data_IF_407806819749
#
_entry.id   IF_407806819749
#
_cell.length_a   1.000
_cell.length_b   1.000
_cell.length_c   1.000
_cell.angle_alpha   90.00
_cell.angle_beta   90.00
_cell.angle_gamma   90.00
#
_symmetry.space_group_name_H-M   'P 1'
#
loop_
_entity.id
_entity.type
_entity.pdbx_description
1 polymer ?
#
# COMPACT_ATOMS: atom_id res chain seq x y z
N UNK A 1 -8.52 -16.70 19.59
CA UNK A 1 -9.26 -16.30 18.56
C UNK A 1 -10.64 -17.10 19.19
N UNK A 2 -11.20 -18.50 18.96
CA UNK A 2 -12.78 -18.85 19.53
C UNK A 2 -12.64 -18.52 21.03
N UNK A 3 -11.84 -18.10 21.51
CA UNK A 3 -11.72 -18.34 23.27
C UNK A 3 -11.59 -16.83 23.85
N UNK A 4 -11.72 -16.18 22.82
CA UNK A 4 -11.59 -14.45 23.16
C UNK A 4 -12.96 -14.01 22.75
N UNK A 5 -13.08 -14.27 21.33
CA UNK A 5 -13.98 -13.74 20.60
C UNK A 5 -15.21 -14.69 20.06
N UNK A 6 -15.67 -15.99 20.27
CA UNK A 6 -16.73 -16.57 20.61
C UNK A 6 -17.09 -16.50 19.22
N UNK A 7 -15.84 -17.01 18.00
CA UNK A 7 -15.87 -17.02 16.43
C UNK A 7 -14.72 -17.88 16.34
N UNK A 8 -15.15 -18.75 15.04
CA UNK A 8 -13.61 -19.74 14.25
C UNK A 8 -13.21 -18.66 13.84
N UNK A 9 -11.85 -19.53 13.66
CA UNK A 9 -10.75 -18.39 13.07
C UNK A 9 -10.42 -17.78 11.52
N UNK A 10 -11.50 -18.65 10.80
CA UNK A 10 -11.87 -18.41 9.42
C UNK A 10 -12.97 -17.52 9.56
N UNK A 11 -13.86 -17.09 10.44
CA UNK A 11 -14.83 -16.27 9.95
C UNK A 11 -14.71 -14.75 10.74
N UNK A 12 -13.29 -15.13 12.09
CA UNK A 12 -13.09 -13.88 12.14
C UNK A 12 -11.83 -13.51 10.97
N UNK A 13 -11.41 -13.98 10.24
CA UNK A 13 -9.96 -13.75 9.38
C UNK A 13 -11.20 -13.22 8.13
N UNK A 14 -11.67 -13.56 7.76
CA UNK A 14 -12.86 -13.01 6.78
C UNK A 14 -13.77 -11.99 6.93
N UNK A 15 -14.04 -11.72 8.34
CA UNK A 15 -14.64 -9.85 8.72
C UNK A 15 -13.06 -9.33 8.72
N UNK A 16 -12.15 -9.43 8.36
CA UNK A 16 -10.80 -8.69 8.52
C UNK A 16 -10.37 -8.29 7.12
N UNK A 17 -10.17 -9.47 6.36
CA UNK A 17 -9.04 -9.61 5.43
C UNK A 17 -9.69 -8.46 4.02
N UNK A 18 -11.43 -8.38 4.29
CA UNK A 18 -11.72 -7.25 2.92
C UNK A 18 -11.63 -6.17 3.63
N UNK A 19 -11.34 -5.40 5.11
CA UNK A 19 -11.40 -3.87 5.92
C UNK A 19 -10.29 -3.21 5.06
N UNK A 20 -10.91 -2.37 4.44
CA UNK A 20 -9.66 -1.79 3.86
C UNK A 20 -10.12 0.37 4.42
N UNK A 21 -9.54 0.82 5.36
CA UNK A 21 -9.08 1.92 5.79
C UNK A 21 -9.56 2.78 4.02
N UNK A 22 -10.59 3.84 4.21
CA UNK A 22 -10.75 4.79 3.12
C UNK A 22 -10.36 6.05 2.82
N UNK A 23 -8.98 6.07 3.40
CA UNK A 23 -8.12 7.02 3.01
C UNK A 23 -6.55 6.45 2.37
N UNK A 24 -6.64 5.06 2.35
CA UNK A 24 -6.11 4.11 1.76
C UNK A 24 -6.37 4.12 0.59
N UNK A 25 -5.91 3.66 -0.89
CA UNK A 25 -6.30 2.98 -1.71
C UNK A 25 -7.42 2.36 -2.27
N UNK A 26 -8.47 2.47 -2.60
CA UNK A 26 -9.98 1.71 -2.76
C UNK A 26 -9.75 0.05 -3.58
N UNK A 27 -10.67 -0.26 -3.67
CA UNK A 27 -10.63 -1.64 -4.57
C UNK A 27 -10.98 -1.22 -6.18
N UNK A 28 -10.91 0.30 -6.42
CA UNK A 28 -10.86 0.88 -7.41
C UNK A 28 -9.78 0.76 -8.22
N UNK A 29 -8.82 1.71 -7.18
CA UNK A 29 -7.24 1.88 -7.54
C UNK A 29 -6.84 0.63 -7.61
N UNK A 30 -6.94 -0.49 -6.70
CA UNK A 30 -6.50 -1.49 -6.77
C UNK A 30 -7.25 -2.87 -6.39
N UNK A 31 -7.86 -2.84 -8.08
CA UNK A 31 -8.45 -4.08 -7.68
C UNK A 31 -8.18 -5.68 -7.50
N UNK A 32 -7.57 -6.24 -6.80
CA UNK A 32 -7.03 -7.25 -6.11
C UNK A 32 -6.75 -7.49 -4.56
N UNK A 33 -6.95 -8.72 -4.39
CA UNK A 33 -6.11 -9.13 -2.58
C UNK A 33 -4.81 -9.60 -2.87
N UNK A 34 -4.28 -10.05 -1.64
CA UNK A 34 -3.00 -9.82 -1.66
C UNK A 34 -2.79 -11.75 -1.95
N UNK A 35 -1.49 -11.88 -2.89
CA UNK A 35 -1.43 -12.98 -3.86
C UNK A 35 -2.69 -13.70 -4.96
N UNK A 36 -3.21 -12.08 -5.30
CA UNK A 36 -3.99 -12.16 -6.78
C UNK A 36 -3.91 -11.82 -7.43
N UNK A 37 -3.97 -12.04 -8.92
CA UNK A 37 -3.64 -11.56 -9.85
C UNK A 37 -4.42 -10.74 -10.42
N UNK A 38 -3.77 -9.51 -10.86
CA UNK A 38 -4.85 -7.99 -10.81
C UNK A 38 -5.78 -8.25 -12.30
N UNK A 39 -6.52 -7.76 -12.20
CA UNK A 39 -7.41 -8.58 -13.58
C UNK A 39 -6.94 -7.93 -14.93
N UNK A 40 -6.98 -8.51 -16.16
CA UNK A 40 -6.34 -8.19 -17.01
C UNK A 40 -6.89 -6.71 -17.89
N UNK A 41 -8.34 -6.48 -17.81
CA UNK A 41 -8.88 -5.54 -18.47
C UNK A 41 -8.40 -4.16 -17.24
N UNK A 42 -8.14 -4.90 -16.46
CA UNK A 42 -7.91 -3.50 -15.42
C UNK A 42 -6.32 -2.62 -15.66
N UNK A 43 -5.71 -3.93 -15.96
CA UNK A 43 -3.77 -3.65 -16.29
C UNK A 43 -3.92 -3.02 -17.79
N UNK A 44 -4.98 -3.28 -18.97
CA UNK A 44 -5.04 -2.96 -20.23
C UNK A 44 -5.54 -1.39 -20.34
N UNK A 45 -5.93 -0.77 -19.00
CA UNK A 45 -6.41 0.38 -18.97
C UNK A 45 -4.46 1.94 -18.91
N UNK A 46 -3.76 0.65 -18.48
CA UNK A 46 -2.55 2.07 -18.21
C UNK A 46 -1.86 1.79 -19.48
N UNK A 47 -1.01 2.69 -19.42
CA UNK A 47 -0.35 3.44 -20.78
C UNK A 47 1.26 3.62 -19.28
N UNK A 48 2.33 3.60 -20.12
CA UNK A 48 3.30 4.20 -19.09
C UNK A 48 2.88 5.21 -18.27
N UNK A 49 2.99 6.17 -18.70
CA UNK A 49 2.68 7.26 -17.92
C UNK A 49 1.44 7.17 -17.32
N UNK A 50 0.86 7.16 -17.44
CA UNK A 50 -0.38 7.26 -16.53
C UNK A 50 -0.21 5.77 -14.79
N UNK A 51 0.40 4.57 -15.79
CA UNK A 51 0.80 3.81 -14.59
C UNK A 51 1.71 4.78 -13.44
N UNK A 52 2.91 5.27 -14.25
CA UNK A 52 4.06 6.06 -13.41
C UNK A 52 3.00 7.20 -12.22
N UNK A 53 2.50 7.77 -13.15
CA UNK A 53 1.43 8.70 -12.03
C UNK A 53 0.83 8.05 -10.93
N UNK A 54 -0.21 6.93 -11.19
CA UNK A 54 -0.79 6.04 -10.48
C UNK A 54 0.06 5.47 -9.42
N UNK A 55 0.87 5.00 -9.84
CA UNK A 55 2.18 4.23 -9.07
C UNK A 55 2.29 5.34 -7.19
N UNK A 56 2.85 6.51 -8.21
CA UNK A 56 3.69 7.61 -7.25
C UNK A 56 2.28 8.03 -6.36
N UNK A 57 1.27 8.26 -6.47
CA UNK A 57 0.16 8.64 -5.78
C UNK A 57 -0.16 7.20 -4.63
N UNK A 58 -0.57 6.32 -5.18
CA UNK A 58 -0.48 5.21 -4.14
C UNK A 58 0.70 4.70 -3.05
N UNK A 59 1.75 4.69 -3.66
CA UNK A 59 2.96 4.86 -2.65
C UNK A 59 3.15 5.56 -1.95
N UNK A 60 2.75 7.22 -2.28
CA UNK A 60 2.53 8.06 -1.10
C UNK A 60 1.90 7.82 0.02
N UNK A 61 0.44 7.31 -0.59
CA UNK A 61 -0.65 7.15 0.30
C UNK A 61 -0.21 6.26 1.18
N UNK A 62 0.40 5.03 0.96
CA UNK A 62 1.11 3.78 2.09
C UNK A 62 1.96 4.68 3.02
N UNK A 63 3.03 5.45 2.61
CA UNK A 63 4.13 6.49 2.76
C UNK A 63 3.86 7.04 4.06
N UNK A 64 2.45 7.17 4.25
CA UNK A 64 2.08 8.09 5.20
C UNK A 64 1.67 6.95 6.32
N UNK A 65 1.11 5.77 6.09
CA UNK A 65 0.65 4.94 6.59
C UNK A 65 1.89 4.39 7.33
N UNK A 66 2.86 3.75 6.73
CA UNK A 66 3.92 2.91 7.09
C UNK A 66 4.97 3.71 7.99
N UNK A 67 4.72 5.21 7.59
CA UNK A 67 5.35 6.50 9.11
C UNK A 67 4.81 6.43 10.20
N UNK A 68 3.41 5.87 10.10
CA UNK A 68 2.67 6.11 11.23
C UNK A 68 3.20 4.83 11.91
N UNK A 69 3.22 3.38 11.25
CA UNK A 69 3.56 2.61 11.80
C UNK A 69 4.94 2.35 12.04
N UNK A 70 5.80 2.64 12.02
CA UNK A 70 7.39 2.54 12.08
C UNK A 70 6.98 3.11 13.41
N UNK A 71 6.60 4.68 13.48
CA UNK A 71 6.60 5.38 15.09
C UNK A 71 5.72 4.89 15.94
N UNK A 72 4.81 4.37 15.66
CA UNK A 72 3.92 3.18 17.16
C UNK A 72 5.30 2.26 17.40
N UNK A 73 6.00 1.67 16.43
CA UNK A 73 6.46 0.40 16.76
C UNK A 73 7.75 0.96 17.69
N UNK A 74 8.37 1.66 17.03
CA UNK A 74 9.02 2.39 18.00
C UNK A 74 8.70 2.82 19.30
N UNK A 75 7.65 3.82 19.39
CA UNK A 75 7.29 3.91 21.26
C UNK A 75 6.85 2.56 21.39
N UNK A 76 6.68 1.78 20.75
CA UNK A 76 6.39 0.03 21.90
C UNK A 76 7.67 -0.80 22.12
N UNK A 77 8.75 0.05 21.73
CA UNK A 77 9.91 -0.92 21.38
C UNK A 77 10.26 -2.32 20.78
N UNK A 78 9.09 -2.25 19.90
CA UNK A 78 8.64 -3.60 19.33
C UNK A 78 10.38 -4.03 18.40
N UNK A 79 10.45 -5.47 18.45
CA UNK A 79 11.14 -6.39 17.82
C UNK A 79 11.05 -5.99 16.34
N UNK A 80 10.28 -5.80 15.64
CA UNK A 80 9.69 -5.47 14.11
C UNK A 80 10.57 -3.93 13.74
N UNK A 81 11.09 -2.93 14.52
CA UNK A 81 11.29 -1.63 14.52
C UNK A 81 11.98 -1.45 12.85
N UNK A 82 12.73 -2.13 13.15
CA UNK A 82 14.06 -2.04 12.03
C UNK A 82 13.16 -2.52 10.92
N UNK A 83 12.05 -3.98 10.88
CA UNK A 83 12.18 -4.19 9.08
C UNK A 83 10.87 -3.20 8.69
N UNK A 84 10.49 -2.28 9.43
CA UNK A 84 9.44 -1.05 9.01
C UNK A 84 9.88 -0.29 8.93
N UNK A 85 11.17 0.13 9.38
CA UNK A 85 12.30 1.43 9.13
C UNK A 85 12.50 1.15 7.56
N UNK A 86 13.13 -0.27 7.18
CA UNK A 86 13.97 -0.66 6.08
C UNK A 86 12.85 -0.42 5.23
N UNK A 87 11.77 -1.06 5.01
CA UNK A 87 10.43 -1.08 4.27
C UNK A 87 10.20 0.28 4.32
N UNK A 88 10.14 1.55 4.99
CA UNK A 88 10.02 2.86 4.77
C UNK A 88 10.85 3.34 3.92
N UNK A 89 12.30 2.71 3.77
CA UNK A 89 13.41 3.30 3.12
C UNK A 89 12.79 2.67 1.47
N UNK A 90 12.64 1.61 1.33
CA UNK A 90 12.37 0.87 0.12
C UNK A 90 11.25 1.46 -0.55
N UNK A 91 10.38 1.81 0.16
CA UNK A 91 8.93 2.40 -0.36
C UNK A 91 9.75 4.14 -0.89
N UNK A 92 10.19 4.62 0.03
CA UNK A 92 10.96 5.70 -0.65
C UNK A 92 11.55 5.91 -1.89
N UNK A 93 12.64 5.11 -2.04
CA UNK A 93 13.28 4.38 -3.25
C UNK A 93 12.86 4.19 -4.40
N UNK A 94 11.41 3.58 -3.43
CA UNK A 94 10.47 3.33 -5.09
C UNK A 94 9.85 4.51 -5.57
N UNK A 95 9.20 5.42 -4.58
CA UNK A 95 8.60 6.57 -4.93
C UNK A 95 9.67 7.53 -5.86
N UNK A 96 11.04 7.74 -5.24
CA UNK A 96 12.50 8.85 -6.27
C UNK A 96 12.05 7.85 -7.41
N UNK A 97 12.31 7.21 -7.65
CA UNK A 97 12.85 6.29 -9.12
C UNK A 97 11.39 6.43 -10.04
N UNK A 98 9.92 6.20 -9.38
CA UNK A 98 8.74 6.67 -10.13
C UNK A 98 9.43 8.30 -10.71
N UNK A 99 9.87 8.96 -9.59
CA UNK A 99 9.56 10.33 -10.03
C UNK A 99 10.84 10.64 -10.80
N UNK A 100 11.65 10.45 -10.64
CA UNK A 100 12.62 10.09 -12.12
C UNK A 100 12.48 10.03 -13.66
N UNK A 101 11.84 8.61 -13.40
CA UNK A 101 10.75 8.24 -14.44
C UNK A 101 10.18 9.74 -15.15
N UNK A 102 9.31 9.95 -14.59
CA UNK A 102 8.14 10.98 -15.17
C UNK A 102 8.89 12.44 -15.34
N UNK A 103 9.90 12.72 -14.64
CA UNK A 103 10.76 13.62 -15.37
C UNK A 103 11.90 13.42 -16.64
N UNK A 104 12.04 12.10 -16.59
CA UNK A 104 12.63 11.61 -18.01
C UNK A 104 11.77 11.78 -19.20
N UNK A 105 10.36 11.61 -19.18
CA UNK A 105 9.19 11.74 -19.80
C UNK A 105 9.11 12.96 -19.93
N UNK A 106 9.44 14.14 -19.19
CA UNK A 106 9.14 15.69 -19.79
C UNK A 106 7.65 15.72 -18.88
N UNK A 107 7.23 14.38 -17.89
CA UNK A 107 5.79 14.43 -17.25
C UNK A 107 6.15 15.44 -15.64
N UNK A 108 5.16 16.00 -15.64
CA UNK A 108 4.67 16.60 -14.53
C UNK A 108 4.39 15.41 -13.46
N UNK A 109 4.71 15.91 -12.22
CA UNK A 109 4.81 14.50 -11.13
C UNK A 109 3.53 14.70 -10.59
N UNK A 110 2.53 13.71 -9.85
CA UNK A 110 1.65 14.06 -9.25
C UNK A 110 1.91 15.27 -7.69
N UNK A 111 0.98 15.98 -7.13
CA UNK A 111 0.67 16.53 -6.04
C UNK A 111 1.20 15.74 -5.45
N UNK A 112 2.03 15.86 -4.00
CA UNK A 112 2.49 15.36 -2.97
C UNK A 112 1.19 14.67 -2.12
N UNK A 113 1.04 13.88 -1.25
CA UNK A 113 -0.10 13.25 -0.37
C UNK A 113 0.78 14.05 0.83
N UNK A 114 -0.45 15.26 1.70
CA UNK A 114 0.06 15.11 2.62
C UNK A 114 -0.42 14.10 4.12
N UNK A 115 0.72 14.76 4.93
CA UNK A 115 0.78 13.40 6.06
C UNK A 115 -1.14 13.68 6.52
N UNK A 116 -2.24 14.77 7.01
CA UNK A 116 -2.94 14.32 7.31
C UNK A 116 -4.13 13.71 6.57
N UNK A 117 -3.96 13.38 5.57
CA UNK A 117 -4.38 12.12 4.92
C UNK A 117 -5.34 11.00 5.75
N UNK A 118 -4.29 10.97 6.64
CA UNK A 118 -4.60 9.55 7.84
C UNK A 118 -5.21 10.54 8.89
N UNK A 119 -6.60 10.18 8.82
CA UNK A 119 -7.43 10.95 10.37
C UNK A 119 -7.12 10.88 11.28
N UNK A 120 -7.18 11.96 12.07
CA UNK A 120 -6.34 12.05 13.93
C UNK A 120 -6.79 11.13 14.49
N UNK A 121 -8.28 10.23 14.39
CA UNK A 121 -8.89 9.60 15.03
C UNK A 121 -8.39 8.55 14.70
N UNK A 122 -8.03 7.66 13.79
CA UNK A 122 -7.55 6.43 13.21
C UNK A 122 -6.12 6.55 13.58
N UNK A 123 -4.75 7.96 13.61
CA UNK A 123 -3.84 7.93 13.92
C UNK A 123 -3.31 7.91 15.78
N UNK A 124 -4.09 8.45 16.15
CA UNK A 124 -4.67 8.53 17.95
C UNK A 124 -5.09 7.64 18.88
N UNK A 125 -4.68 5.83 18.26
CA UNK A 125 -6.03 5.14 19.27
C UNK A 125 -4.96 4.82 20.04
N UNK A 126 -5.88 4.90 21.80
CA UNK A 126 -5.51 4.96 22.68
C UNK A 126 -5.48 3.20 23.22
N UNK A 127 -5.76 2.54 22.23
CA UNK A 127 -5.58 1.00 22.81
C UNK A 127 -4.85 -0.06 21.80
N UNK A 128 -3.58 -0.67 22.40
CA UNK A 128 -2.72 -1.70 21.39
C UNK A 128 -3.33 -2.47 20.75
N UNK A 129 -4.49 -2.93 21.18
CA UNK A 129 -5.04 -4.07 20.39
C UNK A 129 -5.96 -3.18 19.13
N UNK A 130 -6.01 -2.04 19.77
CA UNK A 130 -6.84 -1.49 17.83
C UNK A 130 -5.42 -0.81 17.03
N UNK A 131 -4.20 -0.24 18.03
CA UNK A 131 -3.30 0.05 17.03
C UNK A 131 -2.40 -0.92 16.18
N UNK A 132 -2.13 -1.94 17.01
CA UNK A 132 -1.87 -3.42 16.26
C UNK A 132 -2.59 -3.76 15.16
N UNK A 133 -4.31 -3.58 15.18
CA UNK A 133 -4.85 -4.09 14.12
C UNK A 133 -4.55 -3.53 12.80
N UNK A 134 -5.03 -1.84 13.28
CA UNK A 134 -4.60 -0.75 12.38
C UNK A 134 -2.78 -1.25 11.52
N UNK A 135 -2.27 -1.04 12.27
CA UNK A 135 -0.86 -1.25 11.50
C UNK A 135 -1.07 -2.40 10.58
N UNK A 136 -1.57 -3.57 11.26
CA UNK A 136 -0.98 -4.84 10.39
C UNK A 136 -2.49 -4.57 9.66
N UNK A 137 -3.88 -3.99 8.80
CA UNK A 137 -4.42 -3.50 8.20
C UNK A 137 -3.40 -3.08 6.93
N UNK A 138 -2.68 -1.66 7.69
CA UNK A 138 -2.20 -1.08 6.55
C UNK A 138 -0.65 -1.79 6.07
N UNK A 139 -0.06 -2.64 6.97
CA UNK A 139 0.77 -3.41 6.67
C UNK A 139 0.35 -4.06 5.17
N UNK A 140 -0.76 -4.92 5.65
CA UNK A 140 -1.25 -6.24 4.44
C UNK A 140 -1.55 -5.12 3.15
N UNK A 141 -1.94 -4.20 3.03
CA UNK A 141 -2.00 -3.45 2.19
C UNK A 141 -1.39 -2.71 1.17
N UNK A 142 -0.41 -2.78 1.99
CA UNK A 142 0.79 -1.97 1.42
C UNK A 142 1.90 -3.37 0.95
N UNK A 143 1.77 -4.21 1.35
CA UNK A 143 1.86 -5.50 0.56
C UNK A 143 1.20 -5.92 -0.70
N UNK A 144 0.02 -5.97 -0.83
CA UNK A 144 -0.94 -6.12 -1.31
C UNK A 144 -0.36 -5.19 -2.97
N UNK A 145 -0.19 -3.52 -2.21
CA UNK A 145 0.04 -2.63 -3.64
C UNK A 145 1.19 -3.00 -4.31
N UNK A 146 2.63 -3.18 -3.26
CA UNK A 146 3.73 -3.19 -3.84
C UNK A 146 3.16 -4.76 -4.93
N UNK A 147 2.56 -5.83 -4.72
CA UNK A 147 2.72 -6.73 -5.44
C UNK A 147 1.99 -6.31 -6.94
N UNK A 148 0.98 -5.65 -6.71
CA UNK A 148 -0.21 -4.89 -7.75
C UNK A 148 0.43 -4.27 -8.22
N UNK A 149 1.78 -3.24 -8.14
CA UNK A 149 2.31 -2.26 -9.03
C UNK A 149 3.74 -3.56 -10.01
N UNK A 150 4.39 -4.61 -8.99
CA UNK A 150 5.06 -5.17 -10.06
C UNK A 150 4.18 -5.56 -11.27
N UNK A 151 2.93 -6.41 -10.96
CA UNK A 151 1.97 -6.96 -11.96
C UNK A 151 1.75 -5.71 -12.78
N UNK A 152 1.45 -4.79 -12.52
CA UNK A 152 1.73 -3.39 -13.68
C UNK A 152 2.43 -3.17 -14.36
N UNK A 153 3.79 -3.66 -14.23
CA UNK A 153 5.44 -2.60 -14.82
C UNK A 153 5.10 -4.04 -15.56
N UNK A 154 5.26 -5.33 -15.27
CA UNK A 154 5.51 -6.94 -15.94
C UNK A 154 4.40 -6.26 -17.10
N UNK A 155 2.95 -6.19 -17.03
CA UNK A 155 2.03 -6.42 -18.25
C UNK A 155 2.66 -5.32 -18.76
N UNK A 156 2.83 -4.23 -18.72
CA UNK A 156 3.75 -2.74 -19.95
C UNK A 156 4.76 -3.73 -20.47
N UNK A 157 5.51 -4.22 -19.77
CA UNK A 157 7.00 -4.41 -20.50
C UNK A 157 6.43 -6.27 -21.01
N UNK A 158 5.62 -6.74 -20.97
CA UNK A 158 5.08 -7.77 -22.06
C UNK A 158 4.59 -6.77 -23.02
N UNK A 159 3.70 -5.83 -23.03
CA UNK A 159 3.07 -5.09 -24.23
C UNK A 159 4.47 -4.41 -25.28
N UNK A 160 5.17 -4.37 -24.11
CA UNK A 160 6.53 -3.40 -25.25
C UNK A 160 7.31 -4.33 -26.22
N UNK A 161 7.33 -5.34 -25.38
CA UNK A 161 8.50 -6.52 -26.04
C UNK A 161 7.48 -7.03 -26.94
N UNK A 162 6.01 -7.36 -27.09
CA UNK A 162 5.12 -7.89 -27.97
C UNK A 162 5.27 -6.81 -28.88
N UNK A 163 5.15 -5.37 -29.29
CA UNK A 163 5.17 -4.43 -30.00
C UNK A 163 7.11 -3.98 -30.66
N UNK A 164 7.87 -5.03 -30.48
CA UNK A 164 9.05 -4.91 -31.32
C UNK A 164 9.35 -5.76 -31.98
#
# INVERSE_FOLDING_TARGET
VNRTFNIGFQEHHTSWKTHRYNWLPSAEEIPKELNETAPDGHLEMFTLINALKHTFTIMQKYACGLEQVTWDLEDQNSPFKKNFTEAEFELRDIICEIEVALIEKGEKRPEDIQRDLMPEDIRKVNQVTDMNLRDWLIFRDYMNAVEYVIQVFEFLQSKMETKA
#
